data_IF_559847822635
#
_entry.id   IF_559847822635
#
_cell.length_a   1.000
_cell.length_b   1.000
_cell.length_c   1.000
_cell.angle_alpha   90.00
_cell.angle_beta   90.00
_cell.angle_gamma   90.00
#
_symmetry.space_group_name_H-M   'P 1'
#
loop_
_entity.id
_entity.type
_entity.pdbx_description
1 polymer ?
#
# COMPACT_ATOMS: atom_id res chain seq x y z
N UNK A 1 9.31 7.22 -25.83
CA UNK A 1 8.92 8.01 -25.24
C UNK A 1 8.73 6.58 -23.84
N UNK A 2 9.23 7.82 -22.90
CA UNK A 2 9.16 7.56 -20.95
C UNK A 2 7.77 6.99 -20.36
N UNK A 3 7.59 6.04 -19.97
CA UNK A 3 6.60 5.51 -19.06
C UNK A 3 6.16 6.68 -18.28
N UNK A 4 4.90 6.73 -18.54
CA UNK A 4 4.04 7.50 -17.71
C UNK A 4 3.30 7.00 -15.91
N UNK A 5 3.52 8.23 -14.84
CA UNK A 5 2.81 8.14 -13.65
C UNK A 5 1.48 8.46 -13.37
N UNK A 6 0.72 7.74 -12.55
CA UNK A 6 -0.46 8.38 -12.42
C UNK A 6 -0.70 7.63 -10.55
N UNK A 7 -0.15 8.72 -9.79
CA UNK A 7 -0.33 8.60 -8.19
C UNK A 7 -2.09 8.60 -8.03
N UNK A 8 -2.42 7.64 -7.35
CA UNK A 8 -3.97 7.85 -7.33
C UNK A 8 -4.09 8.01 -5.58
N UNK A 9 -4.39 8.92 -4.60
CA UNK A 9 -4.80 8.71 -3.42
C UNK A 9 -6.66 8.63 -2.77
N UNK A 10 -6.86 7.52 -2.42
CA UNK A 10 -8.09 7.55 -1.73
C UNK A 10 -8.22 8.39 -0.41
N UNK A 11 -9.20 9.04 -0.17
CA UNK A 11 -9.56 10.30 1.23
C UNK A 11 -10.65 9.71 1.62
N UNK A 12 -10.86 9.79 3.28
CA UNK A 12 -12.46 9.78 3.65
C UNK A 12 -12.17 10.83 4.98
N UNK A 13 -12.49 11.61 5.27
CA UNK A 13 -12.60 12.77 6.40
C UNK A 13 -11.81 12.73 6.44
N UNK A 14 -10.38 12.82 5.71
CA UNK A 14 -9.11 13.24 6.64
C UNK A 14 -8.01 14.22 5.63
N UNK A 15 -8.65 15.63 5.77
CA UNK A 15 -7.99 16.85 5.19
C UNK A 15 -6.90 16.90 5.65
N UNK A 16 -6.36 16.88 7.15
CA UNK A 16 -4.47 17.25 7.45
C UNK A 16 -3.94 15.74 6.37
N UNK A 17 -4.46 14.76 6.67
CA UNK A 17 -3.24 13.39 6.10
C UNK A 17 -3.47 13.73 4.41
N UNK A 18 -5.02 14.47 4.15
CA UNK A 18 -4.80 14.69 2.12
C UNK A 18 -3.64 15.15 2.15
N UNK A 19 -3.50 16.44 2.93
CA UNK A 19 -2.88 17.74 2.43
C UNK A 19 -1.06 17.05 2.61
N UNK A 20 -1.09 16.44 3.49
CA UNK A 20 0.77 16.33 3.83
C UNK A 20 0.92 14.95 2.33
N UNK A 21 -0.15 14.61 2.24
CA UNK A 21 -0.01 13.09 0.87
C UNK A 21 0.47 14.53 -0.27
N UNK A 22 -0.51 15.11 -0.72
CA UNK A 22 -0.28 16.18 -1.70
C UNK A 22 0.62 16.67 -1.45
N UNK A 23 1.14 17.44 -0.50
CA UNK A 23 2.55 18.27 -0.15
C UNK A 23 3.70 17.24 -0.69
N UNK A 24 3.83 15.78 -0.14
CA UNK A 24 4.73 15.22 -0.55
C UNK A 24 4.75 14.67 -2.14
N UNK A 25 3.70 14.92 -2.81
CA UNK A 25 3.67 14.82 -4.01
C UNK A 25 4.44 15.73 -4.85
N UNK A 26 4.07 17.06 -4.57
CA UNK A 26 4.52 17.79 -4.99
C UNK A 26 5.77 18.54 -4.91
N UNK A 27 6.78 17.92 -3.75
CA UNK A 27 8.14 18.14 -3.48
C UNK A 27 9.17 16.84 -4.64
N UNK A 28 8.69 16.32 -5.30
CA UNK A 28 9.18 15.30 -6.02
C UNK A 28 9.75 16.10 -6.93
N UNK A 29 11.30 15.75 -7.65
CA UNK A 29 11.83 16.34 -8.38
C UNK A 29 11.23 15.84 -9.85
N UNK A 30 11.34 14.78 -10.09
CA UNK A 30 10.04 14.33 -11.40
C UNK A 30 8.82 13.91 -10.70
N UNK A 31 7.87 14.88 -11.24
CA UNK A 31 6.75 14.67 -10.93
C UNK A 31 5.64 14.10 -11.77
N UNK A 32 4.52 12.96 -11.36
CA UNK A 32 3.89 12.26 -11.58
C UNK A 32 2.78 12.91 -12.89
N UNK A 33 2.71 12.79 -14.06
CA UNK A 33 1.56 12.77 -15.06
C UNK A 33 0.65 13.15 -14.70
N UNK A 34 -0.10 12.34 -13.22
CA UNK A 34 -1.53 12.62 -13.40
C UNK A 34 -1.56 12.09 -11.56
N UNK A 35 -2.21 12.94 -10.64
CA UNK A 35 -2.53 12.96 -9.19
C UNK A 35 -3.96 13.12 -9.11
N UNK A 36 -4.80 12.04 -9.22
CA UNK A 36 -6.28 11.69 -9.14
C UNK A 36 -6.62 11.26 -7.68
N UNK A 37 -6.93 11.99 -6.81
CA UNK A 37 -7.81 12.00 -5.64
C UNK A 37 -9.03 11.37 -5.71
N UNK A 38 -9.61 10.29 -5.06
CA UNK A 38 -10.71 9.85 -5.00
C UNK A 38 -11.59 10.16 -3.73
N UNK A 39 -12.21 11.08 -3.44
CA UNK A 39 -12.72 11.66 -2.34
C UNK A 39 -13.96 10.82 -1.97
N UNK A 40 -14.33 9.71 -0.91
CA UNK A 40 -15.39 8.80 -0.71
C UNK A 40 -15.85 9.88 0.43
N UNK A 41 -16.00 11.02 0.73
CA UNK A 41 -16.17 11.32 2.25
C UNK A 41 -17.60 12.02 1.99
N UNK A 42 -18.55 11.90 3.28
CA UNK A 42 -19.75 12.58 3.24
C UNK A 42 -20.13 14.15 3.47
N UNK A 43 -18.70 14.89 4.07
CA UNK A 43 -18.55 16.07 4.68
C UNK A 43 -17.86 16.86 3.04
N UNK A 44 -17.94 18.04 3.02
CA UNK A 44 -17.39 19.10 2.01
C UNK A 44 -16.21 19.22 2.39
N UNK A 45 -15.24 19.24 3.42
CA UNK A 45 -13.89 19.86 3.45
C UNK A 45 -12.81 19.95 2.31
N UNK A 46 -12.77 18.27 1.96
CA UNK A 46 -12.17 17.81 1.11
C UNK A 46 -11.92 18.31 -0.27
N UNK A 47 -13.51 18.52 -0.61
CA UNK A 47 -13.67 19.20 -2.15
C UNK A 47 -13.59 20.47 -1.91
N UNK A 48 -14.03 21.12 -1.08
CA UNK A 48 -14.27 22.83 -0.93
C UNK A 48 -12.16 23.08 -0.13
N UNK A 49 -11.73 22.68 -0.20
CA UNK A 49 -9.81 22.82 -0.16
C UNK A 49 -9.32 22.63 -1.31
N UNK A 50 -9.99 21.14 -2.41
CA UNK A 50 -9.16 21.20 -3.42
C UNK A 50 -9.77 22.13 -4.85
N UNK A 51 -10.96 22.74 -4.26
CA UNK A 51 -11.57 24.13 -5.18
C UNK A 51 -11.46 25.21 -4.97
N UNK A 52 -10.92 25.41 -3.42
CA UNK A 52 -10.73 26.66 -3.05
C UNK A 52 -9.32 27.20 -2.90
N UNK A 53 -8.18 26.37 -3.15
CA UNK A 53 -6.27 26.14 -3.50
C UNK A 53 -5.99 26.49 -4.46
N UNK A 54 -4.96 26.78 -4.93
CA UNK A 54 -4.38 26.64 -6.45
C UNK A 54 -3.48 25.23 -6.42
N UNK A 55 -4.54 24.14 -7.45
CA UNK A 55 -3.87 23.23 -7.10
C UNK A 55 -2.88 22.97 -8.79
N UNK A 56 -1.77 22.10 -9.08
CA UNK A 56 -1.22 22.00 -9.82
C UNK A 56 -1.86 20.98 -11.35
N UNK A 57 -1.71 21.31 -11.92
CA UNK A 57 -2.14 21.04 -13.32
C UNK A 57 -2.66 19.53 -13.57
N UNK A 58 -1.78 18.86 -13.34
CA UNK A 58 -1.52 17.49 -12.69
C UNK A 58 -2.28 16.73 -11.86
N UNK A 59 -2.81 17.39 -10.94
CA UNK A 59 -3.61 17.12 -9.61
C UNK A 59 -5.20 16.56 -10.16
N UNK A 60 -5.83 16.07 -10.05
CA UNK A 60 -7.37 16.03 -10.48
C UNK A 60 -8.32 14.57 -9.40
N UNK A 61 -9.59 15.12 -9.09
CA UNK A 61 -10.40 14.74 -8.03
C UNK A 61 -11.48 13.70 -8.63
N UNK A 62 -12.12 13.11 -8.03
CA UNK A 62 -13.71 12.39 -8.15
C UNK A 62 -13.78 12.51 -6.52
N UNK A 63 -15.14 12.81 -6.73
CA UNK A 63 -15.95 13.55 -4.86
C UNK A 63 -16.75 12.57 -5.23
N UNK A 64 -17.25 11.42 -4.92
CA UNK A 64 -17.83 10.54 -4.91
C UNK A 64 -18.21 9.68 -3.95
N UNK A 65 -19.49 8.83 -2.75
CA UNK A 65 -19.60 8.15 -2.29
C UNK A 65 -19.21 6.87 -2.79
N UNK A 66 -18.29 6.10 -2.08
CA UNK A 66 -17.40 4.85 -2.42
C UNK A 66 -18.41 3.20 -1.44
N UNK A 67 -17.83 2.23 -1.94
CA UNK A 67 -18.18 1.10 -0.88
C UNK A 67 -17.30 0.75 -0.26
N UNK A 68 -15.80 1.32 -0.10
CA UNK A 68 -14.72 1.21 1.02
C UNK A 68 -13.62 0.95 -0.22
N UNK A 69 -12.77 0.76 0.78
CA UNK A 69 -11.18 1.25 0.12
C UNK A 69 -10.81 0.77 -1.12
N UNK A 70 -11.36 -0.87 -1.26
CA UNK A 70 -11.09 -1.30 -2.26
C UNK A 70 -11.89 -1.14 -3.75
N UNK A 71 -13.20 -0.48 -3.57
CA UNK A 71 -14.03 0.61 -4.34
C UNK A 71 -13.57 1.91 -4.94
N UNK A 72 -13.24 2.48 -3.98
CA UNK A 72 -12.10 3.81 -4.39
C UNK A 72 -11.02 3.77 -5.45
N UNK A 73 -9.89 2.47 -4.39
CA UNK A 73 -8.88 1.90 -5.39
C UNK A 73 -9.25 1.86 -6.53
N UNK A 74 -10.32 0.69 -7.13
CA UNK A 74 -11.11 0.52 -8.64
C UNK A 74 -11.47 1.88 -9.35
N UNK A 75 -12.17 3.00 -8.68
CA UNK A 75 -11.91 3.80 -9.42
C UNK A 75 -11.09 4.79 -9.63
N UNK A 76 -9.73 4.89 -8.84
CA UNK A 76 -8.78 5.17 -8.99
C UNK A 76 -8.09 5.03 -10.19
N UNK A 77 -8.17 3.71 -10.17
CA UNK A 77 -6.96 2.78 -11.43
C UNK A 77 -8.20 2.98 -12.54
N UNK A 78 -9.57 2.99 -12.89
CA UNK A 78 -10.32 3.07 -13.90
C UNK A 78 -9.84 4.37 -15.03
N UNK A 79 -10.07 5.17 -13.85
CA UNK A 79 -10.05 6.45 -14.48
C UNK A 79 -8.69 7.22 -14.76
N UNK A 80 -7.43 6.52 -13.96
CA UNK A 80 -6.11 6.88 -14.43
C UNK A 80 -5.55 6.76 -15.80
N UNK A 81 -4.68 7.73 -16.04
CA UNK A 81 -4.13 7.61 -17.51
C UNK A 81 -2.34 7.21 -18.07
N UNK A 82 -1.69 6.78 -16.77
CA UNK A 82 -0.52 6.49 -16.70
C UNK A 82 -0.71 5.15 -16.87
N UNK A 83 0.68 4.85 -17.24
CA UNK A 83 1.14 3.85 -17.87
C UNK A 83 1.17 2.98 -16.37
N UNK A 84 1.73 3.37 -15.66
CA UNK A 84 2.30 2.92 -13.90
C UNK A 84 1.38 3.68 -13.41
N UNK A 85 0.81 3.04 -12.20
CA UNK A 85 -0.28 3.03 -10.93
C UNK A 85 0.81 3.15 -9.81
N UNK A 86 0.53 4.01 -8.99
CA UNK A 86 1.32 3.62 -7.64
C UNK A 86 -0.44 4.30 -6.48
N UNK A 87 -0.54 3.61 -6.12
CA UNK A 87 -2.02 3.34 -4.72
C UNK A 87 -1.01 4.48 -3.31
N UNK A 88 -1.33 5.49 -3.14
CA UNK A 88 -0.43 6.24 -2.08
C UNK A 88 -1.61 6.70 -1.46
N UNK A 89 -2.06 5.96 -0.14
CA UNK A 89 -3.16 6.68 0.55
C UNK A 89 -2.86 8.23 1.24
N UNK A 90 -4.24 8.33 1.74
CA UNK A 90 -4.11 9.37 2.57
C UNK A 90 -3.64 9.25 3.61
N UNK A 91 -2.23 10.33 4.31
CA UNK A 91 -1.27 10.14 5.51
C UNK A 91 -0.09 9.24 4.87
N UNK A 92 0.19 7.93 4.34
CA UNK A 92 1.33 8.16 2.85
C UNK A 92 2.02 8.77 2.31
N UNK A 93 3.21 9.19 2.99
CA UNK A 93 4.21 10.06 1.99
C UNK A 93 4.97 9.64 1.75
N UNK A 94 5.87 10.13 0.33
CA UNK A 94 7.45 9.92 -0.36
C UNK A 94 7.89 10.74 0.68
N UNK A 95 9.51 9.67 0.84
CA UNK A 95 10.76 9.66 1.94
C UNK A 95 11.27 10.73 1.25
N UNK A 96 11.71 11.34 0.72
CA UNK A 96 12.39 12.07 -0.13
C UNK A 96 11.96 12.55 -1.72
N UNK A 97 12.51 13.37 -2.25
CA UNK A 97 12.58 14.14 -3.40
C UNK A 97 12.32 13.26 -4.82
N UNK A 98 13.38 12.11 -4.86
CA UNK A 98 13.51 11.66 -5.90
C UNK A 98 13.19 10.05 -6.00
N UNK A 99 12.06 9.77 -5.14
CA UNK A 99 10.99 8.44 -4.87
C UNK A 99 10.66 7.97 -6.56
N UNK A 100 9.99 9.31 -6.98
CA UNK A 100 8.66 8.55 -8.10
C UNK A 100 10.20 8.45 -9.59
N UNK A 101 11.42 9.44 -9.48
CA UNK A 101 12.33 9.23 -10.33
C UNK A 101 13.18 7.48 -10.29
N UNK A 102 13.14 7.52 -9.17
CA UNK A 102 13.65 5.97 -8.99
C UNK A 102 13.01 5.22 -8.99
N UNK A 103 11.79 5.46 -9.44
CA UNK A 103 10.82 4.12 -9.45
C UNK A 103 10.97 4.14 -11.23
N UNK A 104 10.45 5.58 -12.54
CA UNK A 104 10.23 6.18 -13.35
C UNK A 104 11.72 5.32 -14.48
N UNK A 105 12.80 5.35 -13.44
CA UNK A 105 14.15 4.90 -14.15
C UNK A 105 14.02 3.63 -14.38
N UNK A 106 13.37 2.46 -13.34
CA UNK A 106 13.75 0.93 -13.51
C UNK A 106 12.60 0.55 -14.33
N UNK A 107 11.13 1.11 -14.78
CA UNK A 107 10.17 0.90 -16.08
C UNK A 107 10.73 1.48 -17.53
N UNK A 108 11.48 2.29 -16.82
CA UNK A 108 11.74 2.93 -18.35
C UNK A 108 13.34 2.14 -19.15
N UNK A 109 13.71 1.56 -18.14
CA UNK A 109 15.26 0.89 -18.11
C UNK A 109 14.83 -0.66 -18.57
N UNK A 110 13.41 -1.10 -18.05
CA UNK A 110 13.05 -2.53 -18.51
C UNK A 110 11.60 -2.59 -18.89
N UNK A 111 11.82 -2.46 -20.14
CA UNK A 111 9.95 -2.50 -20.74
C UNK A 111 8.87 -3.93 -20.46
N UNK A 112 9.58 -5.01 -19.97
CA UNK A 112 9.23 -6.28 -19.45
C UNK A 112 8.86 -6.40 -18.23
N UNK A 113 9.19 -5.27 -16.94
CA UNK A 113 8.96 -5.02 -15.59
C UNK A 113 7.44 -4.62 -15.74
N UNK A 114 6.68 -5.40 -15.02
CA UNK A 114 5.47 -5.35 -14.52
C UNK A 114 5.05 -4.77 -13.07
N UNK A 115 5.68 -5.32 -11.85
CA UNK A 115 5.56 -4.31 -11.22
C UNK A 115 7.00 -4.30 -10.10
N UNK A 116 7.12 -3.43 -9.36
CA UNK A 116 8.29 -3.27 -8.39
C UNK A 116 7.74 -3.18 -7.03
N UNK A 117 8.29 -3.39 -6.13
CA UNK A 117 8.27 -2.89 -4.47
C UNK A 117 9.31 -1.85 -3.96
N UNK A 118 9.30 -1.58 -2.93
CA UNK A 118 10.64 -0.90 -2.05
C UNK A 118 10.54 -0.80 -0.67
N UNK A 119 11.48 -0.84 0.21
CA UNK A 119 11.51 -0.18 1.28
C UNK A 119 10.75 0.95 1.58
N UNK A 120 10.01 0.54 3.08
CA UNK A 120 9.45 1.46 3.39
C UNK A 120 9.45 1.93 4.80
N UNK A 121 9.32 3.04 5.63
CA UNK A 121 9.52 3.80 6.89
C UNK A 121 7.75 3.46 7.58
N UNK A 122 8.02 2.77 8.85
CA UNK A 122 6.37 3.21 9.59
C UNK A 122 7.02 3.21 10.90
N UNK A 123 6.30 3.75 11.26
CA UNK A 123 6.32 3.75 12.85
C UNK A 123 6.08 2.98 13.81
N UNK A 124 6.51 2.47 14.77
CA UNK A 124 6.30 1.83 15.80
C UNK A 124 6.58 1.48 17.00
N UNK A 125 5.68 2.58 17.86
CA UNK A 125 5.82 2.72 18.91
C UNK A 125 6.45 4.17 19.24
N UNK A 126 7.17 4.27 19.56
CA UNK A 126 8.01 5.59 19.50
C UNK A 126 9.29 5.81 18.42
N UNK A 127 9.54 4.68 17.53
CA UNK A 127 10.82 4.63 16.72
C UNK A 127 10.52 4.72 15.41
N UNK A 128 11.10 5.42 14.58
CA UNK A 128 10.55 4.73 12.95
C UNK A 128 11.37 3.30 12.62
N UNK A 129 11.14 2.67 12.13
CA UNK A 129 11.81 1.38 11.38
C UNK A 129 11.89 1.27 9.87
N UNK A 130 12.75 1.21 9.14
CA UNK A 130 12.68 0.61 7.75
C UNK A 130 12.29 -0.68 7.71
N UNK A 131 11.57 -0.88 6.93
CA UNK A 131 10.99 -2.75 6.90
C UNK A 131 10.76 -2.41 5.17
N UNK A 132 10.68 -4.11 5.03
CA UNK A 132 10.47 -3.81 3.26
C UNK A 132 11.08 -5.45 3.14
N UNK A 133 11.03 -6.63 2.50
CA UNK A 133 11.88 -7.71 1.64
C UNK A 133 11.85 -8.01 0.32
N UNK A 134 13.13 -8.61 -0.26
CA UNK A 134 12.29 -9.24 -2.09
C UNK A 134 11.47 -10.22 -1.59
N UNK A 135 10.31 -9.88 -2.76
CA UNK A 135 9.51 -10.80 -2.98
C UNK A 135 9.94 -12.09 -3.28
N UNK A 136 9.19 -13.26 -2.12
CA UNK A 136 9.46 -14.57 -2.71
C UNK A 136 8.19 -15.32 -2.61
N UNK A 137 7.84 -15.68 -3.76
CA UNK A 137 6.36 -15.96 -4.27
C UNK A 137 6.14 -17.31 -2.86
N UNK A 138 6.96 -17.95 -2.96
CA UNK A 138 7.11 -19.66 -2.10
C UNK A 138 6.43 -19.57 -0.36
N UNK A 139 6.59 -17.56 -0.17
CA UNK A 139 6.37 -17.55 1.15
C UNK A 139 5.34 -16.69 1.32
N UNK A 140 4.16 -16.77 0.16
CA UNK A 140 2.89 -15.82 -0.02
C UNK A 140 1.80 -16.52 1.54
N UNK A 141 2.38 -17.86 1.97
CA UNK A 141 1.30 -18.53 2.59
C UNK A 141 1.45 -17.79 4.28
N UNK A 142 2.53 -16.66 4.08
CA UNK A 142 3.12 -15.97 5.78
C UNK A 142 1.77 -14.43 5.21
N UNK A 143 1.37 -14.45 4.10
CA UNK A 143 0.61 -12.75 3.79
C UNK A 143 1.30 -11.73 3.23
N UNK A 144 0.93 -10.64 3.67
CA UNK A 144 1.85 -9.74 3.63
C UNK A 144 3.09 -9.18 4.30
N UNK A 145 3.98 -10.33 4.75
CA UNK A 145 5.40 -9.77 5.12
C UNK A 145 6.41 -9.24 4.73
N UNK A 146 6.33 -9.65 3.19
CA UNK A 146 7.67 -8.92 2.54
C UNK A 146 7.08 -7.58 1.66
N UNK A 147 6.13 -7.33 1.28
CA UNK A 147 5.36 -6.41 0.85
C UNK A 147 4.55 -5.23 1.38
N UNK A 148 4.69 -4.05 1.31
CA UNK A 148 3.92 -3.38 2.01
C UNK A 148 3.23 -2.56 0.57
N UNK A 149 1.37 -2.55 0.76
CA UNK A 149 1.20 -2.27 -0.24
C UNK A 149 1.06 -0.46 -0.44
N UNK A 150 1.47 0.42 0.08
CA UNK A 150 2.17 1.89 -0.38
C UNK A 150 3.57 1.85 -1.03
N UNK A 151 3.82 0.28 -0.90
CA UNK A 151 5.33 0.50 -1.95
C UNK A 151 5.17 -0.11 -3.53
N UNK A 152 3.69 -0.53 -3.74
CA UNK A 152 4.02 -1.57 -4.68
C UNK A 152 3.35 0.05 -6.13
N UNK A 153 4.24 -0.43 -7.22
CA UNK A 153 3.95 0.63 -8.47
C UNK A 153 3.69 -0.63 -9.56
N UNK A 154 3.02 -0.58 -10.04
CA UNK A 154 2.23 -1.75 -11.03
C UNK A 154 1.95 -0.80 -12.42
N UNK A 155 2.07 -1.86 -13.46
CA UNK A 155 1.69 -1.05 -14.80
C UNK A 155 0.44 -1.27 -14.73
N UNK A 156 -0.54 -0.82 -15.24
CA UNK A 156 -1.77 -0.66 -15.81
C UNK A 156 -2.73 -1.83 -16.01
N UNK A 157 -1.65 -1.95 -17.03
CA UNK A 157 -2.15 -3.41 -17.72
C UNK A 157 -2.31 -4.45 -16.86
N UNK A 158 -0.96 -4.88 -15.57
CA UNK A 158 -1.56 -5.40 -14.46
C UNK A 158 -3.03 -6.10 -14.00
N UNK A 159 -3.56 -4.99 -14.07
CA UNK A 159 -4.97 -4.75 -13.04
C UNK A 159 -5.87 -5.13 -13.87
N UNK A 160 -5.45 -4.83 -15.88
CA UNK A 160 -6.70 -5.14 -16.83
C UNK A 160 -6.47 -6.89 -17.01
N UNK A 161 -4.76 -6.85 -16.94
CA UNK A 161 -4.58 -9.04 -17.00
C UNK A 161 -5.55 -9.76 -16.11
N UNK A 162 -4.77 -9.16 -14.62
CA UNK A 162 -5.12 -9.70 -13.29
C UNK A 162 -6.62 -9.68 -12.47
N UNK A 163 -7.51 -8.51 -13.18
CA UNK A 163 -8.32 -8.12 -12.46
C UNK A 163 -8.10 -7.40 -11.34
N UNK A 164 -8.96 -5.74 -11.12
CA UNK A 164 -9.09 -4.87 -10.48
C UNK A 164 -9.32 -5.80 -8.92
N UNK A 165 -9.11 -4.91 -7.55
CA UNK A 165 -9.54 -5.15 -6.64
C UNK A 165 -10.80 -5.99 -6.08
N UNK A 166 -10.79 -7.10 -5.64
CA UNK A 166 -11.98 -7.70 -4.93
C UNK A 166 -12.60 -6.99 -3.96
N UNK A 167 -13.61 -6.36 -4.38
CA UNK A 167 -14.64 -5.05 -3.17
C UNK A 167 -15.44 -6.16 -1.90
N UNK A 168 -15.48 -7.54 -1.97
CA UNK A 168 -16.10 -8.30 -1.36
C UNK A 168 -14.91 -8.10 0.37
N UNK A 169 -13.55 -7.97 -0.35
CA UNK A 169 -12.09 -7.94 0.59
C UNK A 169 -12.50 -6.94 1.72
N UNK A 170 -12.40 -6.68 2.97
CA UNK A 170 -12.13 -5.35 3.36
C UNK A 170 -10.52 -5.08 3.96
N UNK A 171 -9.84 -6.16 4.21
CA UNK A 171 -8.72 -6.06 4.29
C UNK A 171 -7.65 -6.78 3.76
N UNK A 172 -7.67 -7.50 3.13
CA UNK A 172 -6.36 -8.23 2.76
C UNK A 172 -7.02 -8.60 1.00
N UNK A 173 -7.20 -7.38 0.53
CA UNK A 173 -7.61 -6.83 -1.04
C UNK A 173 -5.96 -7.00 -1.80
N UNK A 174 -4.98 -6.27 -1.29
CA UNK A 174 -4.11 -5.91 -1.53
C UNK A 174 -3.10 -6.90 -1.54
N UNK A 175 -3.18 -8.13 -0.69
CA UNK A 175 -2.71 -9.94 -0.66
C UNK A 175 -3.78 -10.43 -1.49
N UNK A 176 -4.17 -10.61 -1.76
CA UNK A 176 -5.39 -11.13 -2.91
C UNK A 176 -4.61 -10.41 -4.06
N UNK A 177 -4.72 -9.14 -4.55
CA UNK A 177 -3.98 -8.83 -5.67
C UNK A 177 -2.24 -9.47 -5.99
N UNK A 178 -1.91 -9.38 -4.95
CA UNK A 178 -0.23 -9.78 -4.55
C UNK A 178 -0.12 -11.14 -5.39
N UNK A 179 -0.94 -12.14 -4.41
CA UNK A 179 -1.42 -13.50 -4.97
C UNK A 179 -1.81 -13.82 -6.57
N UNK A 180 -2.43 -13.03 -7.12
CA UNK A 180 -2.77 -13.48 -8.41
C UNK A 180 -1.94 -12.76 -9.43
N UNK A 181 -0.75 -11.65 -9.53
CA UNK A 181 0.05 -11.27 -9.57
C UNK A 181 1.41 -11.89 -9.45
N UNK A 182 1.30 -13.21 -8.65
CA UNK A 182 2.82 -13.81 -8.01
C UNK A 182 4.48 -13.97 -9.19
N UNK A 183 3.68 -14.41 -10.11
CA UNK A 183 4.60 -14.78 -11.67
C UNK A 183 4.97 -13.65 -11.93
N UNK A 184 4.26 -12.73 -12.36
CA UNK A 184 4.69 -11.42 -13.06
C UNK A 184 6.18 -10.93 -12.76
N UNK A 185 6.58 -10.67 -13.62
CA UNK A 185 8.37 -9.90 -13.21
C UNK A 185 8.13 -8.68 -12.66
N UNK A 186 8.94 -8.88 -11.53
CA UNK A 186 8.98 -7.42 -10.32
C UNK A 186 10.46 -7.34 -10.39
N UNK A 187 10.74 -6.55 -9.27
CA UNK A 187 11.88 -6.35 -8.49
C UNK A 187 11.29 -5.54 -7.10
N UNK A 188 12.58 -5.56 -6.34
CA UNK A 188 12.84 -4.74 -5.01
C UNK A 188 13.69 -4.00 -5.41
N UNK A 189 13.88 -2.76 -4.85
CA UNK A 189 14.07 -1.75 -4.55
C UNK A 189 14.56 -1.23 -3.23
N UNK A 190 16.46 -1.81 -2.44
CA UNK A 190 16.54 -1.46 -1.37
C UNK A 190 17.20 -0.36 -1.73
N UNK A 191 15.99 0.70 -1.34
CA UNK A 191 15.46 2.28 -1.12
C UNK A 191 14.25 2.48 -0.30
N UNK A 192 14.89 3.40 0.51
CA UNK A 192 13.05 4.00 1.23
C UNK A 192 12.18 4.69 0.37
N UNK A 193 11.59 4.67 -0.20
CA UNK A 193 10.76 5.54 -0.57
C UNK A 193 9.66 5.92 -0.66
N UNK A 194 8.57 5.51 0.48
CA UNK A 194 7.37 5.81 1.23
C UNK A 194 7.62 5.51 2.55
N UNK A 195 6.78 6.70 3.32
CA UNK A 195 6.66 5.99 4.68
C UNK A 195 5.42 5.49 4.73
N UNK A 196 5.09 4.99 5.73
CA UNK A 196 3.67 4.24 5.87
C UNK A 196 3.04 4.80 7.27
N UNK A 197 1.82 5.53 6.81
CA UNK A 197 1.25 5.90 8.23
C UNK A 197 0.84 5.12 9.10
N UNK A 198 0.46 5.68 10.04
CA UNK A 198 0.02 4.52 11.37
C UNK A 198 -1.32 4.36 11.44
N UNK A 199 -1.98 3.18 11.70
CA UNK A 199 -3.51 2.90 12.42
C UNK A 199 -4.24 2.76 11.15
N UNK A 200 -3.64 1.86 10.18
CA UNK A 200 -4.75 1.79 9.46
C UNK A 200 -5.88 0.64 9.57
N UNK A 201 -6.78 0.11 8.52
CA UNK A 201 -7.61 -0.54 9.33
C UNK A 201 -7.18 -2.29 9.27
N UNK A 202 -6.35 -2.23 8.92
CA UNK A 202 -5.53 -3.70 9.30
C UNK A 202 -5.20 -4.06 10.80
N UNK A 203 -4.83 -2.96 11.33
CA UNK A 203 -4.17 -3.07 12.97
C UNK A 203 -5.40 -3.50 13.72
N UNK A 204 -7.03 -3.06 13.13
CA UNK A 204 -7.92 -2.89 13.87
C UNK A 204 -8.82 -4.58 13.83
N UNK A 205 -8.97 -4.95 13.06
CA UNK A 205 -9.38 -6.02 12.22
C UNK A 205 -8.96 -7.50 11.94
N UNK A 206 -7.74 -7.93 12.86
CA UNK A 206 -6.43 -8.83 12.99
C UNK A 206 -7.17 -10.34 12.28
N UNK A 207 -7.83 -10.43 13.26
CA UNK A 207 -9.21 -12.13 13.21
C UNK A 207 -9.10 -11.95 11.71
N UNK A 208 -10.14 -10.86 11.22
CA UNK A 208 -10.69 -10.58 9.80
C UNK A 208 -10.26 -10.66 8.58
N UNK A 209 -8.66 -10.28 8.71
CA UNK A 209 -7.49 -9.79 7.69
C UNK A 209 -6.89 -10.78 7.84
N UNK A 210 -6.72 -11.72 8.67
CA UNK A 210 -5.87 -13.71 8.67
C UNK A 210 -7.20 -14.37 8.03
N UNK A 211 -8.46 -14.28 8.13
CA UNK A 211 -9.21 -15.12 7.21
C UNK A 211 -9.34 -15.11 5.91
N UNK A 212 -9.17 -13.40 5.69
CA UNK A 212 -9.30 -13.19 4.53
C UNK A 212 -7.79 -13.43 3.52
N UNK A 213 -6.60 -13.61 4.12
CA UNK A 213 -5.82 -13.99 4.03
C UNK A 213 -5.38 -15.21 3.40
N UNK A 214 -6.33 -16.09 4.14
CA UNK A 214 -6.35 -17.81 4.39
C UNK A 214 -7.10 -17.93 3.07
N UNK A 215 -8.33 -17.54 2.72
CA UNK A 215 -9.16 -17.31 2.03
C UNK A 215 -8.88 -17.47 0.09
N UNK A 216 -7.91 -15.88 0.00
CA UNK A 216 -7.49 -15.38 -1.01
C UNK A 216 -6.32 -16.41 -1.37
N UNK A 217 -5.63 -17.01 -0.25
CA UNK A 217 -4.80 -18.22 -0.69
C UNK A 217 -4.96 -18.98 -1.01
N UNK A 218 -6.30 -19.86 -0.46
CA UNK A 218 -6.46 -20.50 -0.88
C UNK A 218 -7.41 -20.97 -1.71
N UNK A 219 -8.15 -19.88 -3.03
CA UNK A 219 -8.31 -19.74 -4.02
C UNK A 219 -7.77 -19.32 -4.96
N UNK A 220 -6.36 -19.15 -4.55
CA UNK A 220 -5.56 -18.97 -6.23
C UNK A 220 -4.85 -20.01 -5.95
N UNK A 221 -4.01 -20.85 -4.98
CA UNK A 221 -2.74 -21.24 -4.62
C UNK A 221 -3.36 -22.93 -3.91
N UNK A 222 -4.20 -22.68 -3.25
CA UNK A 222 -4.69 -24.28 -3.07
C UNK A 222 -4.98 -24.42 -1.66
N UNK A 223 -5.09 -25.25 -0.71
CA UNK A 223 -4.60 -25.25 0.85
C UNK A 223 -3.38 -25.35 0.74
N UNK A 224 -2.96 -25.09 2.33
CA UNK A 224 -1.59 -24.98 2.75
C UNK A 224 -1.57 -25.48 4.25
N UNK A 225 -0.40 -26.66 4.47
CA UNK A 225 -0.82 -26.77 5.96
C UNK A 225 0.61 -26.06 6.80
N UNK A 226 1.36 -25.35 5.98
CA UNK A 226 2.12 -24.39 6.39
C UNK A 226 1.60 -22.88 6.86
N UNK A 227 0.36 -22.63 5.86
CA UNK A 227 -0.53 -21.15 6.03
C UNK A 227 -1.06 -21.88 7.41
N UNK A 228 -2.02 -23.05 7.28
CA UNK A 228 -2.65 -22.98 8.71
C UNK A 228 -1.39 -23.03 10.04
N UNK A 229 -0.74 -23.86 10.14
CA UNK A 229 0.45 -23.38 11.23
C UNK A 229 1.20 -21.98 11.59
N UNK A 230 0.84 -21.41 10.31
CA UNK A 230 1.59 -20.11 10.12
C UNK A 230 0.47 -19.28 11.04
N UNK A 231 -0.73 -19.23 10.53
CA UNK A 231 -1.91 -18.67 11.13
C UNK A 231 -2.27 -18.71 12.58
N UNK A 232 -2.57 -20.27 12.98
CA UNK A 232 -2.13 -20.71 14.14
C UNK A 232 -1.57 -20.08 15.46
N UNK A 233 0.20 -19.67 14.84
CA UNK A 233 1.18 -19.30 15.30
C UNK A 233 0.41 -17.85 15.54
N UNK A 234 0.44 -16.98 14.63
CA UNK A 234 -0.13 -15.48 14.42
C UNK A 234 -0.70 -15.71 15.79
N UNK A 235 -1.89 -16.20 15.87
CA UNK A 235 -3.30 -16.15 16.62
C UNK A 235 -2.73 -16.37 18.21
N UNK A 236 -1.67 -17.69 18.57
CA UNK A 236 -1.81 -17.47 19.76
C UNK A 236 -0.55 -16.43 20.25
N UNK A 237 0.37 -15.65 18.88
CA UNK A 237 1.44 -14.64 19.12
C UNK A 237 0.43 -13.30 19.73
N UNK A 238 -0.87 -13.41 18.78
CA UNK A 238 -1.10 -11.97 19.38
C UNK A 238 -2.16 -11.96 20.88
N UNK A 239 -2.86 -13.25 21.18
CA UNK A 239 -3.28 -13.53 21.93
C UNK A 239 -2.21 -13.94 23.94
N UNK A 240 -0.98 -13.44 22.96
CA UNK A 240 0.05 -13.58 24.28
C UNK A 240 0.28 -12.12 24.55
N UNK A 241 0.28 -11.59 22.93
CA UNK A 241 0.57 -9.60 23.27
C UNK A 241 -0.46 -9.06 23.61
N UNK A 242 -1.49 -9.64 23.96
CA UNK A 242 -2.85 -8.83 24.96
C UNK A 242 -1.90 -8.92 26.55
N UNK A 243 -1.70 -10.18 26.76
CA UNK A 243 -1.05 -10.43 28.48
C UNK A 243 0.29 -9.30 29.09
N UNK A 244 -0.02 -9.17 30.41
CA UNK A 244 0.78 -8.15 30.79
C UNK A 244 2.31 -8.66 30.67
N UNK A 245 2.74 -10.01 30.61
CA UNK A 245 3.75 -10.48 30.30
C UNK A 245 4.48 -10.48 28.59
N UNK A 246 3.26 -10.46 27.99
CA UNK A 246 3.34 -10.28 26.21
C UNK A 246 4.28 -8.89 25.73
N UNK A 247 3.09 -7.88 26.94
CA UNK A 247 3.56 -6.04 27.19
C UNK A 247 4.73 -6.14 27.22
N UNK A 248 5.33 -6.62 28.34
CA UNK A 248 6.41 -6.36 29.04
C UNK A 248 7.67 -6.97 27.60
N UNK A 249 7.50 -8.37 27.22
CA UNK A 249 8.44 -8.76 26.85
C UNK A 249 8.87 -8.17 24.96
N UNK A 250 7.44 -7.16 24.68
CA UNK A 250 8.05 -6.54 23.18
C UNK A 250 8.14 -5.49 23.49
N UNK A 251 8.42 -4.81 25.02
CA UNK A 251 9.20 -3.18 25.60
C UNK A 251 10.46 -3.88 25.28
N UNK A 252 11.53 -5.53 26.32
CA UNK A 252 12.37 -5.14 26.10
C UNK A 252 13.32 -6.11 24.39
N UNK A 253 12.23 -6.73 23.88
CA UNK A 253 12.67 -6.73 22.83
C UNK A 253 12.58 -5.38 21.81
N UNK A 254 12.25 -4.06 21.47
CA UNK A 254 11.91 -3.21 21.11
C UNK A 254 13.59 -2.73 21.94
N UNK A 255 13.63 -2.27 23.05
CA UNK A 255 14.35 -2.18 23.62
C UNK A 255 16.42 -2.55 22.63
N UNK A 256 16.30 -3.97 22.52
CA UNK A 256 17.22 -4.66 22.02
C UNK A 256 17.68 -3.92 20.05
N UNK A 257 16.38 -4.15 19.49
CA UNK A 257 16.53 -3.47 18.31
C UNK A 257 16.94 -1.82 17.84
N UNK A 258 17.09 -0.96 19.07
CA UNK A 258 17.98 0.24 19.23
C UNK A 258 19.45 0.65 19.62
N UNK A 259 19.43 -0.50 19.61
CA UNK A 259 21.30 -1.00 19.57
C UNK A 259 21.78 -1.41 18.52
N UNK A 260 21.11 -1.68 17.25
CA UNK A 260 21.92 -1.68 16.12
C UNK A 260 21.51 -1.16 15.00
#
# INVERSE_FOLDING_TARGET
MGSSLSVITICYNNLDELTSTCSSVDKQTQLPNEHLIIDGSANKDIINWLASSTQPAYRKWIHETDKGIADAFNKGIKNSTGDIIHLLNSGDTYTNGDSLKTVLNHFNEDSSLMWLHSMYLQQRGKIEVNSGLPFEKEQLWKGMRQVAHPTMFLRKEVYEQHGYFDDQLKIAMDYDLLVRIRNEKNIFIEKTLVRFAPGGVSDQQFYKGLKEVKNSYQKHIGPSKQQNMWQLRQKLLHIFMQTGIGKIWFSIKNRKNRIL
#
